data_IF_729743306562
#
_entry.id   IF_729743306562
#
_cell.length_a   1.000
_cell.length_b   1.000
_cell.length_c   1.000
_cell.angle_alpha   90.00
_cell.angle_beta   90.00
_cell.angle_gamma   90.00
#
_symmetry.space_group_name_H-M   'P 1'
#
loop_
_entity.id
_entity.type
_entity.pdbx_description
1 polymer ?
#
# COMPACT_ATOMS: atom_id res chain seq x y z
N UNK A 1 -10.89 -24.03 13.63
CA UNK A 1 -10.95 -22.42 12.89
C UNK A 1 -9.40 -23.21 11.43
N UNK A 2 -9.95 -22.48 10.39
CA UNK A 2 -9.35 -22.44 9.10
C UNK A 2 -7.95 -21.35 9.15
N UNK A 3 -6.54 -21.65 9.60
CA UNK A 3 -5.71 -20.61 9.48
C UNK A 3 -5.75 -20.76 7.85
N UNK A 4 -5.15 -19.45 7.28
CA UNK A 4 -5.36 -19.47 5.33
C UNK A 4 -3.17 -18.53 5.97
N UNK A 5 -2.87 -18.47 4.42
CA UNK A 5 -1.93 -17.55 4.53
C UNK A 5 -2.59 -16.31 4.04
N UNK A 6 -1.34 -15.04 4.58
CA UNK A 6 -1.98 -13.11 3.94
C UNK A 6 -2.15 -13.47 2.54
N UNK A 7 -3.30 -13.11 1.90
CA UNK A 7 -3.21 -12.86 0.62
C UNK A 7 -2.31 -11.59 0.23
N UNK A 8 -1.05 -10.88 1.01
CA UNK A 8 0.13 -10.11 0.76
C UNK A 8 1.13 -11.10 0.61
N UNK A 9 1.10 -12.34 0.69
CA UNK A 9 2.23 -13.36 0.83
C UNK A 9 2.92 -13.15 -0.59
N UNK A 10 2.25 -13.23 -1.25
CA UNK A 10 2.78 -12.64 -3.28
C UNK A 10 3.55 -11.51 -3.06
N UNK A 11 3.37 -10.52 -2.16
CA UNK A 11 4.48 -9.62 -1.85
C UNK A 11 5.17 -9.16 -0.98
N UNK A 12 5.08 -10.51 0.03
CA UNK A 12 6.06 -10.87 1.25
C UNK A 12 5.79 -10.99 1.90
N UNK A 13 4.69 -10.86 2.28
CA UNK A 13 4.14 -11.28 3.95
C UNK A 13 3.51 -13.09 4.32
N UNK A 14 4.70 -13.60 5.07
CA UNK A 14 4.82 -14.84 4.96
C UNK A 14 4.04 -15.09 6.46
N UNK A 15 2.60 -14.41 7.24
CA UNK A 15 1.93 -14.41 7.82
C UNK A 15 1.00 -15.43 7.38
N UNK A 16 0.76 -16.51 8.62
CA UNK A 16 0.04 -17.70 8.56
C UNK A 16 -1.24 -17.23 9.76
N UNK A 17 -2.66 -17.14 9.38
CA UNK A 17 -3.56 -16.34 10.25
C UNK A 17 -4.97 -17.16 10.48
N UNK A 18 -5.28 -17.24 11.35
CA UNK A 18 -6.64 -17.28 11.03
C UNK A 18 -7.77 -16.23 10.43
N UNK A 19 -8.35 -16.97 9.37
CA UNK A 19 -9.44 -16.02 8.90
C UNK A 19 -10.57 -15.18 9.18
N UNK A 20 -10.72 -15.36 10.41
CA UNK A 20 -11.56 -14.81 11.19
C UNK A 20 -11.41 -13.27 11.94
N UNK A 21 -9.56 -13.39 11.96
CA UNK A 21 -8.53 -12.35 12.30
C UNK A 21 -7.81 -11.63 11.18
N UNK A 22 -8.34 -12.14 9.90
CA UNK A 22 -7.80 -11.86 8.89
C UNK A 22 -7.74 -9.98 8.76
N UNK A 23 -9.16 -9.73 8.70
CA UNK A 23 -8.99 -8.40 8.75
C UNK A 23 -8.31 -7.16 9.95
N UNK A 24 -8.05 -7.45 10.93
CA UNK A 24 -7.47 -7.40 11.83
C UNK A 24 -5.94 -7.62 11.23
N UNK A 25 -5.27 -8.29 11.60
CA UNK A 25 -4.11 -8.64 10.89
C UNK A 25 -3.81 -7.64 9.57
N UNK A 26 -4.66 -7.05 8.87
CA UNK A 26 -5.02 -6.35 7.83
C UNK A 26 -4.70 -5.05 7.95
N UNK A 27 -5.54 -4.83 9.13
CA UNK A 27 -5.65 -3.46 9.55
C UNK A 27 -4.28 -2.92 10.49
N UNK A 28 -3.60 -4.12 11.10
CA UNK A 28 -2.52 -4.21 12.36
C UNK A 28 -1.34 -3.58 11.07
N UNK A 29 -1.31 -4.58 9.91
CA UNK A 29 -0.04 -4.36 9.54
C UNK A 29 0.03 -3.50 8.00
N UNK A 30 -1.00 -2.92 7.69
CA UNK A 30 -1.39 -2.05 6.46
C UNK A 30 -0.14 -1.27 6.20
N UNK A 31 0.42 -1.03 6.86
CA UNK A 31 1.75 0.02 6.91
C UNK A 31 2.67 -1.05 6.24
N UNK A 32 3.11 -2.30 6.72
CA UNK A 32 3.60 -3.35 6.00
C UNK A 32 3.48 -4.06 4.53
N UNK A 33 1.96 -4.12 4.77
CA UNK A 33 1.72 -4.49 3.36
C UNK A 33 2.04 -3.73 2.06
N UNK A 34 1.54 -2.75 2.53
CA UNK A 34 2.13 -1.53 1.73
C UNK A 34 3.08 -1.34 1.33
N UNK A 35 4.24 -1.15 2.32
CA UNK A 35 5.43 -1.26 2.20
C UNK A 35 5.92 -2.54 1.26
N UNK A 36 5.69 -3.37 1.18
CA UNK A 36 5.65 -4.54 0.51
C UNK A 36 5.88 -4.63 -0.96
N UNK A 37 4.24 -4.21 -1.21
CA UNK A 37 3.97 -4.18 -2.38
C UNK A 37 4.61 -2.50 -3.05
N UNK A 38 5.10 -1.23 -2.91
CA UNK A 38 5.12 -0.42 -2.82
C UNK A 38 7.27 -0.88 -3.15
N UNK A 39 7.78 -1.92 -2.51
CA UNK A 39 8.83 -2.57 -3.22
C UNK A 39 8.34 -3.30 -4.56
N UNK A 40 7.16 -4.06 -4.30
CA UNK A 40 7.22 -4.88 -5.82
C UNK A 40 6.72 -4.03 -7.07
N UNK A 41 6.23 -2.87 -6.47
CA UNK A 41 6.07 -1.88 -7.82
C UNK A 41 7.30 -1.18 -8.52
N UNK A 42 8.09 -0.67 -7.40
CA UNK A 42 9.34 0.33 -7.40
C UNK A 42 10.34 -0.74 -7.19
N UNK A 43 10.90 -1.60 -8.34
CA UNK A 43 11.66 -2.60 -8.77
C UNK A 43 12.52 -1.42 -8.80
N UNK A 44 13.73 -1.70 -8.14
CA UNK A 44 15.01 -0.99 -7.40
C UNK A 44 15.39 0.75 -7.99
N UNK A 45 15.13 1.57 -7.06
CA UNK A 45 15.35 2.86 -7.66
C UNK A 45 14.83 4.18 -6.94
N UNK A 46 13.90 3.62 -5.54
CA UNK A 46 13.55 4.12 -5.01
C UNK A 46 14.11 3.86 -3.50
N UNK A 47 15.00 5.06 -2.07
CA UNK A 47 15.11 5.00 -1.13
C UNK A 47 13.98 4.29 -0.02
N UNK A 48 14.13 3.60 0.45
CA UNK A 48 13.72 2.55 2.02
C UNK A 48 12.70 3.49 2.63
N UNK A 49 13.80 4.63 2.71
CA UNK A 49 13.11 6.15 3.62
C UNK A 49 11.68 6.91 2.51
N UNK A 50 12.20 6.73 1.25
CA UNK A 50 10.66 7.35 0.36
C UNK A 50 9.45 6.64 0.15
N UNK A 51 10.08 4.95 0.22
CA UNK A 51 9.26 3.97 0.56
C UNK A 51 8.63 3.99 1.74
N UNK A 52 9.30 4.61 3.06
CA UNK A 52 8.42 4.72 3.88
C UNK A 52 7.57 5.88 4.17
N UNK A 53 8.24 6.70 4.00
CA UNK A 53 7.19 8.09 3.51
C UNK A 53 6.23 8.26 2.87
N UNK A 54 5.86 7.23 1.59
CA UNK A 54 5.48 6.69 0.83
C UNK A 54 4.21 5.68 1.50
N UNK A 55 4.42 4.62 2.13
CA UNK A 55 3.99 3.77 2.97
C UNK A 55 2.94 4.81 4.10
N UNK A 56 3.02 5.90 4.64
CA UNK A 56 3.01 6.73 5.81
C UNK A 56 2.13 7.39 5.16
N UNK A 57 2.03 7.54 4.04
CA UNK A 57 0.88 9.08 2.99
C UNK A 57 -0.27 8.02 2.70
N UNK A 58 -0.29 6.92 1.93
CA UNK A 58 -0.69 6.09 1.56
C UNK A 58 -1.69 5.55 2.78
N UNK A 59 -0.87 5.15 3.70
CA UNK A 59 -1.87 4.69 4.87
C UNK A 59 -2.44 5.75 5.33
N UNK A 60 -2.01 6.69 5.96
CA UNK A 60 -3.15 8.11 5.69
C UNK A 60 -3.92 8.31 5.22
N UNK A 61 -4.20 8.43 3.64
CA UNK A 61 -5.05 8.46 2.59
C UNK A 61 -5.85 7.29 2.36
N UNK A 62 -5.36 6.08 2.63
CA UNK A 62 -6.71 4.79 2.54
C UNK A 62 -7.12 4.98 4.02
N UNK A 63 -7.13 5.13 4.69
CA UNK A 63 -8.01 5.10 5.73
C UNK A 63 -8.92 6.24 6.11
N UNK A 64 -8.44 7.55 5.70
CA UNK A 64 -9.96 8.17 4.94
C UNK A 64 -10.64 7.93 3.92
N UNK A 65 -9.72 6.75 2.83
CA UNK A 65 -10.79 6.44 1.51
C UNK A 65 -11.85 5.27 1.09
N UNK A 66 -11.48 4.72 2.80
CA UNK A 66 -12.16 2.94 3.14
C UNK A 66 -10.99 1.93 2.37
N UNK A 67 -10.38 1.73 3.89
CA UNK A 67 -10.05 0.35 3.90
C UNK A 67 -10.81 -1.39 3.75
N UNK A 68 -12.31 -0.97 3.31
CA UNK A 68 -12.98 -1.44 3.32
C UNK A 68 -13.03 -2.48 2.26
N UNK A 69 -11.77 -2.11 1.13
CA UNK A 69 -11.71 -3.08 -0.22
C UNK A 69 -9.90 -3.39 -0.50
N UNK A 70 -9.42 -3.20 0.67
CA UNK A 70 -8.02 -3.76 0.30
C UNK A 70 -7.86 -4.99 0.61
N UNK A 71 -8.91 -5.73 0.70
CA UNK A 71 -8.25 -7.77 1.32
C UNK A 71 -7.47 -8.17 0.02
N UNK A 72 -7.07 -7.66 -0.78
CA UNK A 72 -6.12 -8.30 -1.84
C UNK A 72 -5.61 -7.89 -2.57
N UNK A 73 -4.06 -8.29 -2.73
CA UNK A 73 -2.66 -7.45 -3.20
C UNK A 73 -3.21 -6.72 -4.87
N UNK A 74 -4.05 -6.87 -5.36
CA UNK A 74 -4.46 -6.41 -6.55
C UNK A 74 -5.00 -5.39 -6.50
N UNK A 75 -5.80 -5.17 -5.56
CA UNK A 75 -6.95 -3.64 -4.65
C UNK A 75 -5.76 -2.65 -4.17
N UNK A 76 -5.14 -3.31 -3.60
CA UNK A 76 -4.24 -2.74 -2.97
C UNK A 76 -2.75 -1.60 -3.86
N UNK A 77 -2.46 -2.74 -4.69
CA UNK A 77 -1.56 -2.54 -5.73
C UNK A 77 -2.21 -1.03 -6.40
N UNK A 78 -3.50 -1.11 -7.13
CA UNK A 78 -4.27 -0.32 -7.56
C UNK A 78 -4.38 0.96 -6.91
N UNK A 79 -4.96 0.73 -5.79
CA UNK A 79 -5.07 2.31 -5.11
C UNK A 79 -4.00 2.88 -4.66
N UNK A 80 -2.61 2.35 -5.02
CA UNK A 80 -1.43 3.01 -4.60
C UNK A 80 -1.37 3.98 -5.91
N UNK A 81 -0.77 3.06 -6.82
CA UNK A 81 -0.99 3.18 -7.94
C UNK A 81 -1.64 4.63 -8.25
N UNK A 82 -3.21 4.54 -8.09
CA UNK A 82 -4.09 5.59 -8.42
C UNK A 82 -3.38 6.65 -7.37
N UNK A 83 -2.78 6.95 -6.16
CA UNK A 83 -2.64 7.77 -5.31
C UNK A 83 -1.77 7.91 -5.69
N UNK A 84 -0.12 7.65 -6.21
CA UNK A 84 1.17 7.82 -6.59
C UNK A 84 0.72 8.99 -8.37
N UNK A 85 -0.33 8.49 -8.71
CA UNK A 85 -0.80 9.39 -10.14
C UNK A 85 -1.47 10.48 -9.56
N UNK A 86 -1.80 10.60 -8.29
CA UNK A 86 -3.09 11.92 -7.78
C UNK A 86 -1.79 13.01 -7.24
N UNK A 87 -0.86 11.93 -6.32
CA UNK A 87 0.63 12.94 -6.30
C UNK A 87 1.16 13.41 -7.24
N UNK A 88 1.04 12.85 -8.53
CA UNK A 88 2.14 13.26 -9.15
C UNK A 88 1.37 14.33 -10.08
N UNK A 89 0.31 14.43 -10.51
CA UNK A 89 -0.90 15.33 -10.77
C UNK A 89 -1.03 16.82 -10.59
N UNK A 90 -0.80 16.73 -8.64
CA UNK A 90 -0.88 18.19 -8.13
C UNK A 90 1.33 18.49 -8.18
N UNK A 91 2.00 17.78 -8.22
CA UNK A 91 3.54 18.23 -8.34
C UNK A 91 3.37 18.58 -10.07
N UNK A 92 2.95 18.44 -10.85
CA UNK A 92 2.91 18.69 -12.43
C UNK A 92 2.28 20.11 -12.66
N UNK A 93 1.26 20.47 -11.42
CA UNK A 93 1.23 21.85 -11.72
C UNK A 93 1.41 23.26 -11.31
N UNK A 94 2.68 22.77 -10.28
CA UNK A 94 3.30 23.58 -9.58
C UNK A 94 4.69 23.77 -10.39
N UNK A 95 4.69 22.79 -11.25
CA UNK A 95 6.24 23.33 -12.82
C UNK A 95 5.99 24.55 -14.03
N UNK A 96 4.54 24.14 -13.66
CA UNK A 96 4.27 24.99 -14.89
C UNK A 96 3.79 26.69 -14.63
N UNK A 97 4.26 27.62 -13.75
CA UNK A 97 4.19 28.70 -13.01
C UNK A 97 5.31 29.38 -13.18
N UNK A 98 6.61 28.84 -13.32
CA UNK A 98 7.86 29.06 -13.19
C UNK A 98 8.83 28.01 -14.63
N UNK A 99 8.36 29.13 -15.87
CA UNK A 99 8.85 28.96 -17.22
C UNK A 99 8.55 29.78 -17.84
#
# INVERSE_FOLDING_TARGET
MRLINCPFNQAGCESTIPQCTLKEHCSQYLQSHILYVLRAIHKQGVSEEELKRKAELLEKSLSESQVSRALDVRSLTYAIKQQEAKMQKTEGEVGAIIS
#
